data_IF_003277309852
#
_entry.id   IF_003277309852
#
_cell.length_a   1.000
_cell.length_b   1.000
_cell.length_c   1.000
_cell.angle_alpha   90.00
_cell.angle_beta   90.00
_cell.angle_gamma   90.00
#
_symmetry.space_group_name_H-M   'P 1'
#
loop_
_entity.id
_entity.type
_entity.pdbx_description
1 polymer ?
#
# COMPACT_ATOMS: atom_id res chain seq x y z
N UNK A 1 7.07 6.37 32.41
CA UNK A 1 8.11 6.62 30.89
C UNK A 1 6.59 7.35 29.91
N UNK A 2 7.38 8.09 28.71
CA UNK A 2 6.12 8.25 27.98
C UNK A 2 5.94 7.58 27.04
N UNK A 3 4.63 7.59 26.44
CA UNK A 3 4.07 6.50 25.85
C UNK A 3 4.73 6.79 24.29
N UNK A 4 4.70 5.37 23.54
CA UNK A 4 5.55 5.72 22.89
C UNK A 4 4.79 6.35 21.50
N UNK A 5 5.20 7.26 20.48
CA UNK A 5 4.75 7.69 19.27
C UNK A 5 4.68 6.87 17.72
N UNK A 6 3.60 6.77 17.29
CA UNK A 6 3.33 6.41 16.45
C UNK A 6 2.79 6.97 15.14
N UNK A 7 3.47 6.85 13.91
CA UNK A 7 2.82 7.18 12.62
C UNK A 7 2.20 6.27 11.62
N UNK A 8 1.42 6.28 11.92
CA UNK A 8 0.24 5.33 11.51
C UNK A 8 0.19 5.05 9.77
N UNK A 9 0.35 6.04 8.85
CA UNK A 9 0.59 6.27 7.65
C UNK A 9 1.39 6.65 6.42
N UNK A 10 2.37 6.17 6.25
CA UNK A 10 3.90 6.62 5.39
C UNK A 10 3.44 5.73 4.65
N UNK A 11 4.38 6.40 3.15
CA UNK A 11 4.49 5.41 1.85
C UNK A 11 6.07 4.82 1.98
N UNK A 12 6.24 4.01 1.01
CA UNK A 12 7.63 3.76 1.18
C UNK A 12 7.61 3.22 0.00
N UNK A 13 8.61 2.86 -1.20
CA UNK A 13 8.74 1.80 -2.16
C UNK A 13 9.92 1.44 -2.46
N UNK A 14 10.16 0.64 -1.99
CA UNK A 14 11.75 0.08 -1.64
C UNK A 14 11.80 -0.49 -3.04
N UNK A 15 13.44 -0.74 -3.29
CA UNK A 15 14.19 -1.51 -4.54
C UNK A 15 13.29 -2.45 -5.31
N UNK A 16 12.64 -3.61 -4.50
CA UNK A 16 12.10 -4.89 -4.99
C UNK A 16 10.68 -4.37 -5.72
N UNK A 17 10.39 -3.59 -4.94
CA UNK A 17 8.66 -2.88 -5.72
C UNK A 17 9.27 -2.06 -6.94
N UNK A 18 10.15 -1.21 -6.86
CA UNK A 18 10.72 -0.23 -8.02
C UNK A 18 11.17 -1.49 -9.11
N UNK A 19 11.95 -2.01 -8.80
CA UNK A 19 12.32 -3.09 -10.17
C UNK A 19 10.67 -3.81 -10.35
N UNK A 20 9.96 -4.13 -9.70
CA UNK A 20 8.99 -5.00 -10.14
C UNK A 20 7.77 -3.81 -10.99
N UNK A 21 7.85 -2.47 -10.70
CA UNK A 21 7.14 -1.49 -11.44
C UNK A 21 7.74 -1.36 -12.85
N UNK A 22 9.38 -1.31 -13.02
CA UNK A 22 9.87 -1.29 -14.24
C UNK A 22 9.89 -2.21 -15.02
N UNK A 23 9.17 -3.38 -14.52
CA UNK A 23 9.33 -4.84 -15.22
C UNK A 23 8.12 -4.35 -15.94
N UNK A 24 6.86 -4.14 -15.85
CA UNK A 24 5.31 -3.58 -16.32
C UNK A 24 5.87 -2.98 -17.23
N UNK A 25 4.82 -3.44 -18.37
CA UNK A 25 4.83 -2.49 -19.63
C UNK A 25 3.25 -1.52 -19.72
N UNK A 26 2.34 -2.01 -18.79
CA UNK A 26 1.14 -0.83 -18.36
C UNK A 26 1.29 -0.53 -17.53
N UNK A 27 0.52 0.12 -17.41
CA UNK A 27 0.38 1.09 -16.15
C UNK A 27 -0.75 0.15 -14.71
N UNK A 28 0.01 0.53 -13.83
CA UNK A 28 0.88 1.42 -13.00
C UNK A 28 2.55 0.91 -13.63
N UNK A 29 3.21 1.53 -13.96
CA UNK A 29 4.59 1.02 -14.26
C UNK A 29 5.86 2.67 -14.43
N UNK A 30 7.13 2.18 -13.92
CA UNK A 30 8.21 2.71 -14.16
C UNK A 30 8.98 2.51 -15.37
N UNK A 31 9.25 3.96 -16.43
CA UNK A 31 9.61 3.89 -17.57
C UNK A 31 11.53 4.67 -17.51
N UNK A 32 12.28 3.56 -17.71
CA UNK A 32 13.68 4.29 -17.39
C UNK A 32 14.04 4.64 -18.47
N UNK A 33 14.82 6.15 -18.66
CA UNK A 33 15.77 6.74 -19.61
C UNK A 33 16.36 7.38 -19.21
N UNK A 34 17.37 7.92 -20.20
CA UNK A 34 18.66 8.51 -19.76
C UNK A 34 18.27 9.90 -18.87
N UNK A 35 17.23 10.67 -18.69
CA UNK A 35 16.85 11.50 -18.23
C UNK A 35 16.00 11.22 -16.76
N UNK A 36 16.21 9.86 -16.21
CA UNK A 36 15.56 9.56 -15.10
C UNK A 36 14.54 8.19 -15.20
N UNK A 37 13.09 8.50 -14.10
CA UNK A 37 12.38 7.63 -13.99
C UNK A 37 11.41 8.54 -14.23
N UNK A 38 10.67 7.55 -14.97
CA UNK A 38 8.85 8.17 -15.13
C UNK A 38 8.25 7.10 -14.40
N UNK A 39 6.75 7.76 -13.87
CA UNK A 39 6.02 7.30 -13.15
C UNK A 39 5.05 7.28 -14.46
N UNK A 40 3.96 6.03 -15.06
CA UNK A 40 3.07 6.11 -15.83
C UNK A 40 1.76 5.55 -14.67
N UNK A 41 0.86 6.31 -14.97
CA UNK A 41 -0.37 5.85 -14.19
C UNK A 41 -1.79 5.91 -15.22
N UNK A 42 -2.64 4.83 -14.81
CA UNK A 42 -3.70 4.51 -15.61
C UNK A 42 -4.53 6.10 -15.74
N UNK A 43 -4.86 6.56 -17.01
CA UNK A 43 -5.42 7.62 -17.19
C UNK A 43 -4.97 9.55 -16.71
N UNK A 44 -3.70 9.35 -16.13
CA UNK A 44 -3.11 10.14 -15.60
C UNK A 44 -1.80 10.81 -16.70
N UNK A 45 -1.65 12.08 -16.80
CA UNK A 45 -0.12 12.67 -17.72
C UNK A 45 0.80 12.00 -16.72
N UNK A 46 1.59 11.09 -17.57
CA UNK A 46 3.36 10.85 -17.45
C UNK A 46 4.17 11.83 -15.97
N UNK A 47 4.28 11.13 -15.41
CA UNK A 47 5.48 12.24 -14.58
C UNK A 47 6.61 12.03 -13.56
N UNK A 48 7.67 12.88 -13.79
CA UNK A 48 8.98 12.33 -13.01
C UNK A 48 8.94 11.65 -11.87
N UNK A 49 9.53 10.88 -11.96
CA UNK A 49 9.80 10.29 -10.47
C UNK A 49 11.01 9.90 -10.03
N UNK A 50 11.46 10.60 -8.74
CA UNK A 50 12.35 10.51 -7.85
C UNK A 50 12.11 9.76 -6.92
N UNK A 51 13.07 8.13 -6.86
CA UNK A 51 13.45 7.67 -6.14
C UNK A 51 14.24 7.91 -4.52
N UNK A 52 14.92 9.20 -4.55
CA UNK A 52 15.62 9.87 -3.20
C UNK A 52 14.39 9.83 -2.13
N UNK A 53 13.44 9.99 -2.13
CA UNK A 53 11.83 10.11 -0.52
C UNK A 53 11.93 8.83 -0.42
N UNK A 54 12.41 7.91 -1.35
CA UNK A 54 11.90 6.38 -0.69
C UNK A 54 13.54 5.62 -0.38
N UNK A 55 13.99 6.63 -0.44
CA UNK A 55 15.33 5.88 0.97
C UNK A 55 15.31 5.53 2.14
N UNK A 56 15.30 3.96 2.30
CA UNK A 56 14.54 3.99 4.08
C UNK A 56 16.17 4.65 5.12
N UNK A 57 17.39 4.55 4.49
CA UNK A 57 18.02 5.11 5.17
C UNK A 57 18.10 6.93 5.68
N UNK A 58 17.19 7.36 4.57
CA UNK A 58 17.32 8.96 4.51
C UNK A 58 16.35 9.13 5.68
N UNK A 59 14.79 8.21 5.41
CA UNK A 59 13.42 7.52 6.35
C UNK A 59 14.06 7.92 7.82
N UNK A 60 14.74 6.54 7.81
CA UNK A 60 15.43 6.66 9.32
C UNK A 60 15.66 7.99 9.89
N UNK A 61 16.58 8.93 9.61
CA UNK A 61 17.05 9.65 9.60
C UNK A 61 15.72 10.80 10.12
N UNK A 62 15.03 11.03 9.26
CA UNK A 62 13.59 11.51 9.20
C UNK A 62 13.07 11.25 10.78
N UNK A 63 12.66 9.89 10.77
CA UNK A 63 11.72 9.48 11.73
C UNK A 63 12.26 9.60 13.42
N UNK A 64 13.96 10.03 13.41
CA UNK A 64 14.73 10.03 14.15
C UNK A 64 14.32 11.57 15.04
N UNK A 65 14.50 12.12 13.60
CA UNK A 65 14.38 13.75 14.13
C UNK A 65 13.10 14.14 14.39
N UNK A 66 11.96 13.72 14.22
CA UNK A 66 10.78 13.76 14.45
C UNK A 66 10.37 13.59 15.99
N UNK A 67 11.27 12.17 16.45
CA UNK A 67 11.22 11.75 17.78
C UNK A 67 9.68 10.70 17.57
N UNK A 68 9.49 9.89 16.25
CA UNK A 68 8.45 8.79 16.36
C UNK A 68 9.36 7.54 16.92
N UNK A 69 8.34 7.16 17.53
CA UNK A 69 9.27 5.79 17.57
C UNK A 69 8.84 4.48 17.12
N UNK A 70 7.64 4.83 15.63
CA UNK A 70 7.34 3.15 15.11
C UNK A 70 6.59 4.17 13.91
N UNK A 71 7.04 3.60 12.93
CA UNK A 71 6.10 3.88 11.53
C UNK A 71 5.42 2.85 11.00
N UNK A 72 4.47 2.78 10.91
CA UNK A 72 3.54 1.99 9.84
C UNK A 72 3.19 2.46 8.26
N UNK A 73 3.92 1.46 7.35
CA UNK A 73 4.16 1.73 6.13
C UNK A 73 2.72 0.90 5.26
N UNK A 74 2.25 1.74 4.27
CA UNK A 74 1.27 1.01 4.14
C UNK A 74 1.53 1.50 2.12
N UNK A 75 0.38 0.44 1.36
CA UNK A 75 0.92 0.62 -0.11
C UNK A 75 0.13 1.97 -0.90
N UNK A 76 0.85 2.83 -1.44
CA UNK A 76 -0.23 3.69 -2.06
C UNK A 76 -1.04 3.44 -2.97
N UNK A 77 -2.13 3.98 -2.71
CA UNK A 77 -3.29 3.40 -2.96
C UNK A 77 -3.61 3.71 -4.31
N UNK A 78 -3.20 5.25 -4.71
CA UNK A 78 -3.60 5.72 -5.95
C UNK A 78 -2.59 5.19 -7.21
N UNK A 79 -1.79 4.57 -7.08
CA UNK A 79 -1.15 3.77 -8.00
C UNK A 79 -1.97 2.87 -8.84
N UNK A 80 -3.47 2.29 -7.78
CA UNK A 80 -4.06 1.30 -8.72
C UNK A 80 -3.59 -0.12 -8.55
N UNK A 81 -2.59 -0.68 -7.60
CA UNK A 81 -1.97 -1.94 -7.83
C UNK A 81 -2.96 -2.98 -7.57
N UNK A 82 -3.35 -2.57 -6.36
CA UNK A 82 -4.43 -3.44 -6.11
C UNK A 82 -5.76 -3.91 -6.42
N UNK A 83 -6.01 -3.19 -7.28
CA UNK A 83 -6.80 -3.38 -8.19
C UNK A 83 -6.88 -3.90 -9.46
N UNK A 84 -5.98 -3.70 -10.02
CA UNK A 84 -5.09 -5.09 -11.29
C UNK A 84 -5.93 -6.34 -11.23
N UNK A 85 -6.17 -7.02 -12.15
CA UNK A 85 -6.27 -8.40 -12.05
C UNK A 85 -5.22 -9.15 -11.61
N UNK A 86 -5.83 -10.17 -10.46
CA UNK A 86 -5.09 -10.89 -9.35
C UNK A 86 -3.17 -11.00 -10.06
N UNK A 87 -3.62 -12.01 -11.49
CA UNK A 87 -2.28 -12.55 -11.79
C UNK A 87 -1.20 -11.51 -12.14
N UNK A 88 -1.37 -10.25 -12.32
CA UNK A 88 -0.94 -8.95 -12.72
C UNK A 88 -0.39 -8.06 -10.87
N UNK A 89 -1.08 -8.26 -10.12
CA UNK A 89 -1.39 -7.58 -9.05
C UNK A 89 -0.31 -8.50 -7.87
N UNK A 90 -0.31 -9.81 -8.17
CA UNK A 90 0.22 -10.44 -7.15
C UNK A 90 1.98 -10.27 -6.85
N UNK A 91 2.67 -10.43 -8.17
CA UNK A 91 3.93 -10.08 -8.24
C UNK A 91 4.60 -9.06 -7.43
N UNK A 92 3.88 -7.90 -7.89
CA UNK A 92 4.13 -6.48 -7.37
C UNK A 92 4.08 -6.12 -5.90
N UNK A 93 2.59 -6.62 -5.40
CA UNK A 93 2.20 -7.19 -4.08
C UNK A 93 3.81 -7.56 -3.15
N UNK A 94 4.10 -8.82 -3.91
CA UNK A 94 4.91 -9.65 -3.20
C UNK A 94 6.37 -8.84 -2.99
N UNK A 95 6.38 -8.32 -4.14
CA UNK A 95 7.83 -7.57 -4.44
C UNK A 95 8.05 -6.12 -3.32
N UNK A 96 6.61 -5.57 -3.30
CA UNK A 96 6.57 -4.36 -2.30
C UNK A 96 6.56 -5.10 -1.01
N UNK A 97 5.99 -5.97 -0.23
CA UNK A 97 6.18 -6.98 1.08
C UNK A 97 7.32 -7.00 1.35
N UNK A 98 7.88 -7.81 0.23
CA UNK A 98 8.88 -8.39 0.49
C UNK A 98 10.24 -7.40 0.75
N UNK A 99 10.26 -6.09 0.07
CA UNK A 99 11.04 -4.70 0.38
C UNK A 99 10.60 -4.61 1.92
N UNK A 100 9.15 -4.22 1.90
CA UNK A 100 9.06 -3.20 3.10
C UNK A 100 9.16 -4.04 4.44
N UNK A 101 9.21 -5.65 4.48
CA UNK A 101 9.51 -6.90 5.56
C UNK A 101 10.70 -6.66 5.49
N UNK A 102 11.51 -6.48 4.59
CA UNK A 102 13.18 -6.01 4.94
C UNK A 102 13.60 -5.00 5.38
N UNK A 103 12.86 -4.18 5.65
CA UNK A 103 13.31 -3.14 6.30
C UNK A 103 14.06 -3.00 7.92
N UNK A 104 12.72 -3.92 8.41
CA UNK A 104 13.00 -3.77 10.15
C UNK A 104 12.70 -2.60 10.60
N UNK A 105 12.86 -2.54 12.03
CA UNK A 105 12.69 -1.30 12.78
C UNK A 105 13.49 -0.27 12.07
N UNK A 106 12.59 1.02 12.36
CA UNK A 106 11.30 1.26 13.14
C UNK A 106 9.97 1.23 12.09
N UNK A 107 10.12 0.52 10.99
CA UNK A 107 9.02 0.49 10.33
C UNK A 107 8.60 -1.03 10.27
N UNK A 108 6.97 -0.91 10.31
CA UNK A 108 6.26 -1.97 10.39
C UNK A 108 5.40 -1.89 8.75
N UNK A 109 4.66 -2.82 8.74
CA UNK A 109 3.59 -3.13 7.43
C UNK A 109 2.06 -3.18 7.68
N UNK A 110 1.64 -2.14 6.93
CA UNK A 110 0.30 -3.00 6.36
C UNK A 110 0.43 -3.46 5.04
N UNK A 111 -0.16 -4.37 5.44
CA UNK A 111 -0.42 -5.43 4.11
C UNK A 111 -1.57 -4.76 3.27
N UNK A 112 -1.44 -5.59 1.60
CA UNK A 112 -2.34 -5.20 0.72
C UNK A 112 -2.52 -5.89 0.00
N UNK A 113 -3.97 -5.89 -0.34
CA UNK A 113 -3.94 -6.94 -0.90
C UNK A 113 -4.62 -7.39 -2.48
N UNK A 114 -4.92 -7.82 -3.50
CA UNK A 114 -5.74 -7.48 -4.80
C UNK A 114 -6.85 -7.84 -4.22
N UNK A 115 -7.43 -6.83 -5.03
CA UNK A 115 -9.07 -6.57 -5.08
C UNK A 115 -9.64 -6.90 -5.89
N UNK A 116 -9.61 -7.48 -7.16
CA UNK A 116 -10.17 -8.45 -8.06
C UNK A 116 -10.37 -9.42 -7.39
N UNK A 117 -9.37 -10.29 -6.78
CA UNK A 117 -10.44 -11.37 -5.86
C UNK A 117 -9.56 -11.46 -4.65
N UNK A 118 -10.13 -11.00 -3.73
CA UNK A 118 -10.02 -10.64 -2.53
C UNK A 118 -9.40 -12.05 -1.65
N UNK A 119 -8.53 -12.43 -0.78
CA UNK A 119 -8.81 -13.92 -0.19
C UNK A 119 -8.59 -13.41 1.35
N UNK A 120 -9.08 -13.96 2.28
CA UNK A 120 -8.58 -14.58 3.57
C UNK A 120 -7.24 -15.19 3.81
N UNK A 121 -7.01 -16.16 3.05
CA UNK A 121 -5.94 -16.57 3.02
C UNK A 121 -4.63 -15.42 2.91
N UNK A 122 -4.69 -14.55 1.92
CA UNK A 122 -3.81 -13.78 1.87
C UNK A 122 -3.33 -12.65 3.12
N UNK A 123 -4.26 -12.42 3.23
CA UNK A 123 -4.52 -11.96 4.98
C UNK A 123 -3.57 -12.74 5.85
N UNK A 124 -4.11 -13.99 6.14
CA UNK A 124 -3.39 -14.70 7.03
C UNK A 124 -1.84 -14.90 7.11
N UNK A 125 -1.81 -14.96 5.72
CA UNK A 125 -0.29 -14.88 5.60
C UNK A 125 0.55 -13.76 5.94
N UNK A 126 0.22 -12.55 5.42
CA UNK A 126 0.68 -11.32 5.68
C UNK A 126 0.71 -11.26 6.93
N UNK A 127 -0.73 -11.14 8.02
CA UNK A 127 -0.23 -11.42 9.33
C UNK A 127 0.99 -12.39 9.99
N UNK A 128 0.84 -13.41 9.53
CA UNK A 128 1.74 -14.29 10.36
C UNK A 128 3.51 -13.93 9.68
N UNK A 129 3.54 -12.98 8.60
CA UNK A 129 4.69 -12.22 8.15
C UNK A 129 4.96 -10.84 9.64
N UNK A 130 3.83 -10.93 10.52
CA UNK A 130 3.72 -10.07 11.07
C UNK A 130 3.27 -8.38 10.59
N UNK A 131 2.46 -8.58 9.72
CA UNK A 131 1.60 -7.57 9.44
C UNK A 131 1.15 -6.74 10.28
N UNK A 132 0.89 -5.29 10.53
CA UNK A 132 -0.04 -5.18 11.94
C UNK A 132 -1.58 -4.93 11.32
N UNK A 133 -1.89 -4.82 10.47
CA UNK A 133 -3.16 -4.82 9.78
C UNK A 133 -3.38 -5.06 8.11
N UNK A 134 -4.40 -5.11 8.00
CA UNK A 134 -4.54 -4.63 6.29
C UNK A 134 -4.68 -2.48 5.96
N UNK A 135 -4.29 -2.94 4.93
CA UNK A 135 -4.77 -1.79 4.24
C UNK A 135 -5.94 -1.61 3.00
N UNK A 136 -7.11 -0.82 3.32
CA UNK A 136 -7.86 -1.08 1.80
C UNK A 136 -8.34 0.21 1.32
N UNK A 137 -7.97 0.62 0.25
CA UNK A 137 -8.44 2.31 -0.34
C UNK A 137 -10.11 2.39 0.00
N UNK A 138 -10.76 3.56 0.57
CA UNK A 138 -11.83 3.85 0.85
C UNK A 138 -12.77 3.62 -0.63
N UNK A 139 -12.44 3.55 -1.87
CA UNK A 139 -12.87 3.32 -3.10
C UNK A 139 -13.98 1.50 -2.59
N UNK A 140 -13.12 0.52 -2.24
CA UNK A 140 -13.84 -0.77 -1.42
C UNK A 140 -14.75 0.09 -0.92
N UNK A 141 -14.78 0.75 -0.08
CA UNK A 141 -16.60 0.82 0.69
C UNK A 141 -17.30 1.78 0.36
N UNK A 142 -17.24 2.63 -1.20
CA UNK A 142 -17.75 3.25 -1.52
C UNK A 142 -19.37 2.57 -1.95
N UNK A 143 -19.50 1.25 -2.52
CA UNK A 143 -21.13 0.89 -2.13
C UNK A 143 -20.74 -0.28 -1.46
N UNK A 144 -22.35 -1.21 -0.86
CA UNK A 144 -22.66 -2.20 -0.45
C UNK A 144 -22.01 -2.88 -0.67
N UNK A 145 -21.91 -3.02 -2.22
CA UNK A 145 -21.39 -4.34 -3.08
C UNK A 145 -20.07 -4.42 -3.38
N UNK A 146 -19.34 -3.23 -2.83
CA UNK A 146 -17.86 -3.52 -2.65
C UNK A 146 -17.08 -3.79 -1.27
N UNK A 147 -18.37 -3.62 -0.09
CA UNK A 147 -18.01 -3.49 1.24
C UNK A 147 -18.26 -5.65 0.95
N UNK A 148 -19.04 -5.87 0.60
CA UNK A 148 -19.58 -7.49 0.49
C UNK A 148 -18.34 -8.00 -0.40
N UNK A 149 -17.82 -6.98 -1.26
CA UNK A 149 -16.44 -8.22 -2.08
C UNK A 149 -15.39 -8.51 -1.28
N UNK A 150 -14.88 -6.96 -0.21
CA UNK A 150 -13.79 -7.41 0.48
C UNK A 150 -14.04 -8.21 1.99
N UNK A 151 -15.39 -8.85 1.96
CA UNK A 151 -15.75 -9.30 3.41
C UNK A 151 -15.11 -10.53 3.94
N UNK A 152 -14.16 -11.49 2.35
CA UNK A 152 -13.53 -12.08 3.17
C UNK A 152 -11.99 -11.74 4.00
N UNK A 153 -11.48 -10.29 3.55
CA UNK A 153 -10.15 -9.71 4.17
C UNK A 153 -10.66 -9.23 5.58
N UNK A 154 -12.03 -8.73 5.44
CA UNK A 154 -12.46 -8.30 6.93
C UNK A 154 -12.76 -9.40 7.95
N UNK A 155 -13.15 -10.66 7.38
CA UNK A 155 -14.06 -11.90 8.29
C UNK A 155 -12.19 -12.39 8.74
N UNK A 156 -11.21 -12.24 8.13
CA UNK A 156 -9.96 -12.98 8.58
C UNK A 156 -9.07 -11.91 9.12
N UNK A 157 -9.68 -10.44 9.21
CA UNK A 157 -9.37 -9.71 10.31
C UNK A 157 -9.64 -9.65 11.88
N UNK A 158 -11.00 -9.85 11.92
CA UNK A 158 -11.78 -9.97 12.82
C UNK A 158 -11.57 -10.81 13.17
N UNK A 159 -11.29 -12.61 12.61
CA UNK A 159 -10.67 -13.86 13.25
C UNK A 159 -9.55 -13.53 13.95
N UNK A 160 -8.68 -12.48 13.57
CA UNK A 160 -6.94 -12.75 14.46
C UNK A 160 -6.75 -11.50 14.86
N UNK A 161 -7.94 -10.21 15.19
CA UNK A 161 -8.34 -9.39 16.04
C UNK A 161 -7.05 -8.57 15.56
N UNK A 162 -7.48 -8.24 14.29
CA UNK A 162 -6.37 -6.94 13.76
C UNK A 162 -6.84 -5.93 13.44
N UNK A 163 -6.32 -4.85 13.27
CA UNK A 163 -6.96 -3.33 12.91
C UNK A 163 -6.86 -3.52 11.11
N UNK A 164 -7.77 -2.68 10.84
CA UNK A 164 -8.08 -2.44 9.39
C UNK A 164 -7.76 -0.85 9.23
N UNK A 165 -6.73 -0.26 8.55
CA UNK A 165 -6.64 1.16 7.58
C UNK A 165 -7.40 1.56 6.50
N UNK A 166 -8.47 2.18 6.41
CA UNK A 166 -9.34 2.35 5.28
C UNK A 166 -8.14 3.97 4.83
N UNK A 167 -7.22 3.57 3.88
CA UNK A 167 -6.93 4.72 3.22
C UNK A 167 -7.16 5.84 2.59
N UNK A 168 -7.32 6.59 2.60
CA UNK A 168 -7.63 8.05 1.57
C UNK A 168 -7.31 7.67 0.04
N UNK A 169 -8.23 7.98 -0.96
CA UNK A 169 -8.27 7.86 -2.06
C UNK A 169 -9.24 8.37 -3.06
N UNK A 170 -9.29 8.37 -3.90
CA UNK A 170 -10.07 9.21 -4.87
C UNK A 170 -11.25 8.55 -4.88
N UNK A 171 -12.33 8.91 -4.22
CA UNK A 171 -13.61 9.15 -3.95
C UNK A 171 -14.48 8.63 -5.59
N UNK A 172 -15.29 7.42 -6.17
CA UNK A 172 -15.61 7.74 -7.80
C UNK A 172 -16.09 9.00 -7.70
N UNK A 173 -16.57 9.99 -8.92
CA UNK A 173 -16.76 11.23 -9.04
C UNK A 173 -18.24 10.74 -9.46
N UNK A 174 -19.20 9.83 -8.55
CA UNK A 174 -20.37 9.18 -9.07
C UNK A 174 -21.32 9.43 -7.18
N UNK A 175 -20.44 9.29 -5.70
CA UNK A 175 -21.17 9.20 -4.76
C UNK A 175 -21.99 10.61 -4.42
N UNK A 176 -22.58 10.20 -4.50
CA UNK A 176 -23.88 11.46 -4.23
C UNK A 176 -23.61 12.01 -2.81
N UNK A 177 -23.38 13.26 -2.58
CA UNK A 177 -23.12 13.70 -1.35
C UNK A 177 -24.16 13.42 -0.34
N UNK A 178 -23.38 12.85 0.68
CA UNK A 178 -24.39 12.35 1.74
C UNK A 178 -25.33 13.73 2.56
N UNK A 179 -26.22 14.28 2.43
CA UNK A 179 -27.10 14.96 3.90
C UNK A 179 -26.07 14.97 4.56
N UNK A 180 -25.20 16.03 5.28
CA UNK A 180 -25.06 15.96 7.01
C UNK A 180 -26.34 16.41 7.62
#
# INVERSE_FOLDING_TARGET
>A
MPLPRYDVHQHLWPEPFLAALERRTEPPCLRRSRDGLTLVLAGEPEAPFDPAPHDPARRRDEIRGDEVDRVLVCMSCPLGVETLPRAEAQPVLDAWHDGVFALGEPFGVWGAVALDDPRGEDVTALLDRGAAGISLPAAAFATEAGARHVRPVLAALEARDRPLLVHPGAAAASTPALPW
#
